data_IF_973462202132
#
_entry.id   IF_973462202132
#
_cell.length_a   1.000
_cell.length_b   1.000
_cell.length_c   1.000
_cell.angle_alpha   90.00
_cell.angle_beta   90.00
_cell.angle_gamma   90.00
#
_symmetry.space_group_name_H-M   'P 1'
#
loop_
_entity.id
_entity.type
_entity.pdbx_description
1 polymer ?
#
# COMPACT_ATOMS: atom_id res chain seq x y z
N UNK A 1 -9.79 17.34 -6.46
CA UNK A 1 -9.65 18.28 -4.84
C UNK A 1 -9.04 19.80 -5.65
N UNK A 2 -9.45 20.86 -5.49
CA UNK A 2 -8.70 22.22 -6.03
C UNK A 2 -7.58 22.34 -4.81
N UNK A 3 -6.43 22.03 -5.45
CA UNK A 3 -5.25 22.14 -4.54
C UNK A 3 -4.08 20.65 -4.16
N UNK A 4 -4.90 19.58 -4.63
CA UNK A 4 -4.46 18.36 -4.26
C UNK A 4 -2.81 18.13 -4.61
N UNK A 5 -2.09 16.90 -4.37
CA UNK A 5 -0.56 16.27 -4.94
C UNK A 5 -0.74 14.88 -5.00
N UNK A 6 0.20 14.58 -6.14
CA UNK A 6 0.26 13.41 -6.30
C UNK A 6 1.59 12.73 -6.24
N UNK A 7 1.49 11.22 -5.45
CA UNK A 7 2.56 11.10 -5.05
C UNK A 7 2.54 9.49 -6.21
N UNK A 8 3.25 8.65 -5.92
CA UNK A 8 3.30 6.94 -6.25
C UNK A 8 4.06 6.17 -5.46
N UNK A 9 3.66 5.23 -5.53
CA UNK A 9 4.06 4.13 -4.88
C UNK A 9 4.02 2.18 -5.59
N UNK A 10 5.01 1.60 -5.79
CA UNK A 10 5.41 0.71 -6.35
C UNK A 10 4.80 -0.92 -5.44
N UNK A 11 4.28 -1.42 -6.12
CA UNK A 11 3.90 -2.85 -5.59
C UNK A 11 3.92 -4.21 -6.36
N UNK A 12 4.46 -5.25 -5.81
CA UNK A 12 4.34 -6.84 -6.13
C UNK A 12 3.41 -7.04 -6.75
N UNK A 13 2.59 -6.65 -5.24
CA UNK A 13 1.00 -7.33 -5.34
C UNK A 13 -0.03 -6.26 -4.83
N UNK A 14 -0.95 -5.47 -5.63
CA UNK A 14 -2.12 -4.48 -4.97
C UNK A 14 -3.23 -5.66 -4.56
N UNK A 15 -3.50 -6.93 -5.14
CA UNK A 15 -4.37 -7.61 -4.48
C UNK A 15 -6.12 -6.95 -5.34
N UNK A 16 -7.13 -6.88 -4.52
CA UNK A 16 -7.70 -6.21 -5.17
C UNK A 16 -8.11 -4.66 -5.20
N UNK A 17 -6.66 -3.76 -5.01
CA UNK A 17 -6.71 -2.74 -4.61
C UNK A 17 -7.66 -2.16 -6.19
N UNK A 18 -8.74 -0.81 -5.89
CA UNK A 18 -8.97 0.25 -7.40
C UNK A 18 -8.81 1.24 -7.22
N UNK A 19 -9.39 2.18 -8.40
CA UNK A 19 -9.15 3.44 -8.33
C UNK A 19 -10.15 3.87 -7.62
N UNK A 20 -9.93 5.13 -6.84
CA UNK A 20 -10.85 5.65 -6.02
C UNK A 20 -10.80 4.76 -4.48
N UNK A 21 -10.37 3.99 -4.40
CA UNK A 21 -9.71 3.53 -3.14
C UNK A 21 -9.39 4.34 -2.21
N UNK A 22 -9.70 4.30 -0.74
CA UNK A 22 -8.88 5.61 0.41
C UNK A 22 -7.46 5.36 0.20
N UNK A 23 -7.15 6.29 0.58
CA UNK A 23 -5.30 6.82 0.49
C UNK A 23 -5.77 6.91 2.43
N UNK A 24 -5.12 6.74 3.46
CA UNK A 24 -5.30 6.82 4.71
C UNK A 24 -3.82 7.09 5.83
N UNK A 25 -3.81 8.15 6.74
CA UNK A 25 -2.76 7.94 7.70
C UNK A 25 -3.81 7.80 8.95
N UNK A 26 -2.83 7.01 9.57
CA UNK A 26 -3.37 7.20 11.62
C UNK A 26 -4.99 7.12 11.63
N UNK A 27 -5.68 6.04 9.96
CA UNK A 27 -6.85 5.98 10.31
C UNK A 27 -7.84 6.92 9.72
N UNK A 28 -7.67 8.14 9.42
CA UNK A 28 -7.74 9.16 9.02
C UNK A 28 -8.00 9.42 7.32
N UNK A 29 -8.63 9.61 6.60
CA UNK A 29 -8.84 9.70 5.17
C UNK A 29 -7.95 10.76 4.38
N UNK A 30 -6.82 11.09 3.66
CA UNK A 30 -6.39 12.12 3.49
C UNK A 30 -6.00 12.28 1.70
N UNK A 31 -6.71 11.15 1.00
CA UNK A 31 -6.42 11.16 -0.22
C UNK A 31 -7.41 9.75 -0.91
N UNK A 32 -6.92 9.66 -2.71
CA UNK A 32 -7.45 8.48 -3.03
C UNK A 32 -6.25 7.90 -4.04
N UNK A 33 -6.61 6.99 -4.20
CA UNK A 33 -6.11 6.25 -5.52
C UNK A 33 -6.88 7.06 -6.82
N UNK A 34 -5.99 7.39 -7.64
CA UNK A 34 -6.49 8.25 -8.73
C UNK A 34 -5.89 7.45 -9.86
N UNK A 35 -4.92 6.61 -9.98
CA UNK A 35 -4.76 5.76 -11.25
C UNK A 35 -4.02 4.59 -10.79
N UNK A 36 -4.06 3.19 -11.69
CA UNK A 36 -3.42 2.10 -11.32
C UNK A 36 -3.13 1.70 -12.72
N UNK A 37 -1.47 1.74 -13.08
CA UNK A 37 -0.60 0.93 -14.24
C UNK A 37 0.06 0.02 -14.03
N UNK A 38 0.54 -0.81 -14.86
CA UNK A 38 1.79 -1.85 -14.66
C UNK A 38 3.01 -1.44 -15.47
N UNK A 39 4.11 -1.50 -14.93
CA UNK A 39 5.71 -1.00 -15.74
C UNK A 39 6.16 -2.38 -15.65
N UNK A 40 6.22 -2.78 -17.02
CA UNK A 40 6.59 -3.98 -18.07
C UNK A 40 7.91 -3.83 -17.83
N UNK A 41 8.99 -2.72 -17.07
CA UNK A 41 10.44 -2.71 -17.35
C UNK A 41 10.85 -3.75 -16.33
N UNK A 42 10.11 -3.01 -14.88
CA UNK A 42 10.16 -3.57 -13.51
C UNK A 42 9.01 -4.95 -13.22
N UNK A 43 7.92 -5.28 -13.71
CA UNK A 43 7.19 -6.08 -13.61
C UNK A 43 6.32 -5.67 -11.86
N UNK A 44 5.85 -4.74 -11.97
CA UNK A 44 5.08 -3.85 -10.91
C UNK A 44 4.24 -3.36 -11.08
N UNK A 45 3.10 -2.89 -10.02
CA UNK A 45 2.28 -2.11 -10.23
C UNK A 45 2.81 -0.44 -9.93
N UNK A 46 2.06 0.49 -10.14
CA UNK A 46 2.40 1.73 -10.42
C UNK A 46 0.67 2.39 -9.90
N UNK A 47 1.08 2.57 -8.22
CA UNK A 47 -0.08 3.22 -7.77
C UNK A 47 -0.10 4.72 -7.70
N UNK A 48 -1.08 5.67 -8.20
CA UNK A 48 -0.75 6.70 -8.61
C UNK A 48 -1.68 7.48 -7.09
N UNK A 49 -1.36 7.97 -6.46
CA UNK A 49 -2.71 8.70 -5.20
C UNK A 49 -2.56 10.12 -5.15
N UNK A 50 -3.64 10.63 -5.40
CA UNK A 50 -4.35 12.18 -5.07
C UNK A 50 -4.29 12.62 -3.98
N UNK A 51 -2.91 13.15 -3.20
CA UNK A 51 -3.44 13.53 -1.78
C UNK A 51 -3.87 15.18 -1.54
N UNK A 52 -4.54 15.06 -0.60
CA UNK A 52 -5.18 16.86 -0.71
C UNK A 52 -4.49 17.23 0.02
N UNK A 53 -4.01 18.72 -0.35
CA UNK A 53 -3.29 19.90 -0.20
C UNK A 53 -3.38 20.56 1.08
N UNK A 54 -4.16 19.57 2.12
CA UNK A 54 -3.65 20.24 3.62
C UNK A 54 -3.06 19.53 4.23
N UNK A 55 -2.34 18.29 3.50
CA UNK A 55 -1.36 17.24 4.18
C UNK A 55 -0.30 17.58 3.57
N UNK A 56 0.55 18.23 3.18
CA UNK A 56 1.89 19.02 2.48
C UNK A 56 2.96 18.17 2.95
N UNK A 57 2.84 17.89 4.87
CA UNK A 57 4.10 17.25 5.14
C UNK A 57 4.26 15.97 5.42
N UNK A 58 4.02 15.19 4.85
CA UNK A 58 4.05 13.61 4.60
C UNK A 58 6.11 13.51 4.67
N UNK A 59 6.40 13.41 5.59
CA UNK A 59 8.41 12.75 5.25
C UNK A 59 8.45 11.87 4.20
N UNK A 60 10.03 12.31 3.54
CA UNK A 60 10.06 11.27 2.40
C UNK A 60 10.16 10.23 3.00
N UNK A 61 10.30 9.96 3.75
CA UNK A 61 10.69 8.56 4.17
C UNK A 61 9.29 7.73 4.74
N UNK A 62 7.87 8.58 4.68
CA UNK A 62 6.87 8.12 4.14
C UNK A 62 6.24 6.64 3.86
N UNK A 63 6.68 5.44 4.42
CA UNK A 63 5.71 3.85 4.05
C UNK A 63 4.50 4.00 3.24
N UNK A 64 4.55 3.00 2.34
CA UNK A 64 2.93 3.02 2.12
C UNK A 64 2.45 1.32 2.11
N UNK A 65 1.49 1.10 2.77
CA UNK A 65 1.21 -0.61 2.58
C UNK A 65 -0.44 -0.63 2.12
N UNK A 66 -0.53 -1.70 1.52
CA UNK A 66 -1.96 -2.17 1.29
C UNK A 66 -2.49 -2.92 1.86
N UNK A 67 -3.56 -2.22 2.52
CA UNK A 67 -4.54 -2.76 3.75
C UNK A 67 -5.66 -3.11 2.78
N UNK A 68 -6.50 -4.40 4.19
CA UNK A 68 -7.58 -4.52 3.81
C UNK A 68 -8.92 -3.94 4.92
N UNK A 69 -9.97 -3.46 4.42
CA UNK A 69 -10.90 -3.40 5.53
C UNK A 69 -11.52 -4.12 6.62
N UNK A 70 -11.28 -4.41 7.51
CA UNK A 70 -11.03 -5.79 8.09
C UNK A 70 -10.95 -6.39 7.64
N UNK A 71 -11.28 -8.27 7.41
CA UNK A 71 -10.79 -9.09 7.35
C UNK A 71 -11.65 -9.46 5.29
N UNK A 72 -12.68 -9.10 5.16
CA UNK A 72 -13.04 -9.26 3.71
C UNK A 72 -13.58 -7.87 3.01
N UNK A 73 -13.28 -6.74 3.77
CA UNK A 73 -13.58 -5.28 2.92
C UNK A 73 -12.84 -5.15 1.95
N UNK A 74 -13.14 -3.87 1.29
CA UNK A 74 -12.11 -3.09 0.15
C UNK A 74 -11.09 -3.04 0.71
N UNK A 75 -9.97 -2.68 -0.47
CA UNK A 75 -8.23 -2.54 -0.59
C UNK A 75 -8.23 -1.08 -0.45
N UNK A 76 -7.50 -0.43 0.93
CA UNK A 76 -7.17 0.69 0.77
C UNK A 76 -5.26 1.06 1.05
N UNK A 77 -4.75 2.10 0.87
CA UNK A 77 -3.23 2.12 0.86
C UNK A 77 -3.36 3.19 2.33
N UNK A 78 -2.72 2.67 3.35
CA UNK A 78 -2.13 3.25 4.43
C UNK A 78 -0.77 3.50 4.48
N UNK A 79 -1.03 5.13 4.54
CA UNK A 79 0.25 5.27 4.55
C UNK A 79 1.20 6.11 6.30
N UNK A 80 2.56 5.70 6.78
CA UNK A 80 3.03 5.77 7.84
C UNK A 80 4.21 7.11 7.73
N UNK A 81 4.23 7.63 8.41
CA UNK A 81 4.99 8.81 8.77
C UNK A 81 6.53 7.97 9.05
N UNK A 82 7.39 8.61 8.56
CA UNK A 82 9.12 8.77 9.01
C UNK A 82 9.45 9.29 9.91
N UNK A 83 10.59 9.79 9.62
CA UNK A 83 11.20 10.83 10.40
C UNK A 83 12.25 11.99 10.33
N UNK A 84 12.21 12.02 8.29
CA UNK A 84 12.63 12.73 7.83
C UNK A 84 11.86 14.21 8.02
N UNK A 85 13.01 15.26 7.60
CA UNK A 85 12.42 16.84 8.15
C UNK A 85 12.04 17.06 6.19
N UNK A 86 12.54 16.32 5.52
CA UNK A 86 12.06 16.83 4.49
C UNK A 86 10.73 16.53 3.63
N UNK A 87 9.85 17.03 2.60
CA UNK A 87 8.40 16.14 2.57
C UNK A 87 8.32 15.86 1.17
N UNK A 88 7.84 14.69 1.03
CA UNK A 88 7.02 14.28 -0.55
C UNK A 88 6.36 15.75 -1.43
N UNK A 89 6.45 15.89 -2.97
CA UNK A 89 6.26 16.76 -3.31
C UNK A 89 5.15 16.04 -4.59
N UNK A 90 4.62 16.91 -5.53
CA UNK A 90 4.48 16.09 -6.88
C UNK A 90 4.95 15.69 -7.12
N UNK A 91 4.80 14.27 -7.89
CA UNK A 91 5.34 13.28 -8.69
C UNK A 91 6.51 12.32 -7.69
N UNK A 92 6.71 12.87 -6.70
CA UNK A 92 7.48 12.09 -5.93
C UNK A 92 7.00 10.04 -5.57
N UNK A 93 8.21 9.20 -5.74
CA UNK A 93 7.19 7.64 -5.49
C UNK A 93 7.87 7.76 -3.92
N UNK A 94 7.27 7.24 -3.21
CA UNK A 94 7.15 6.33 -2.13
C UNK A 94 7.83 5.63 -1.92
N UNK A 95 9.08 5.28 -1.40
CA UNK A 95 10.31 3.92 -1.77
C UNK A 95 10.02 2.95 -0.97
N UNK A 96 9.10 3.12 0.79
CA UNK A 96 9.32 1.82 0.99
C UNK A 96 7.45 1.52 1.09
N UNK A 97 7.49 0.03 0.46
CA UNK A 97 6.05 0.15 0.01
C UNK A 97 5.94 -1.46 0.60
N UNK A 98 4.69 -2.08 1.39
CA UNK A 98 4.39 -2.90 1.59
C UNK A 98 3.44 -3.94 0.69
N UNK A 99 3.25 -5.10 0.09
CA UNK A 99 2.41 -5.14 -0.99
C UNK A 99 1.24 -5.97 -0.18
N UNK A 100 0.06 -6.18 -0.90
CA UNK A 100 -1.33 -6.75 -0.38
C UNK A 100 -1.17 -8.27 -0.07
N UNK A 101 -1.29 -8.50 0.84
CA UNK A 101 -1.49 -10.25 1.91
C UNK A 101 -2.15 -10.47 0.79
N UNK A 102 -2.23 -11.85 0.05
CA UNK A 102 -3.30 -13.08 -0.29
C UNK A 102 -3.62 -13.70 0.49
N UNK A 103 -4.34 -13.73 1.25
CA UNK A 103 -5.08 -14.78 2.22
C UNK A 103 -5.15 -16.31 2.13
N UNK A 104 -5.31 -16.57 0.82
CA UNK A 104 -5.33 -17.83 0.25
C UNK A 104 -3.49 -18.39 0.50
N UNK A 105 -2.78 -17.68 0.43
CA UNK A 105 -1.34 -17.72 0.04
C UNK A 105 -1.30 -18.34 1.62
N UNK A 106 -1.90 -17.16 2.93
CA UNK A 106 -1.25 -17.38 3.75
C UNK A 106 -1.91 -18.76 4.59
N UNK A 107 -3.09 -19.27 4.16
CA UNK A 107 -3.90 -20.26 4.33
C UNK A 107 -3.00 -21.59 4.06
N UNK A 108 -2.51 -21.49 2.93
CA UNK A 108 -1.56 -22.57 1.97
C UNK A 108 -0.81 -22.86 3.12
N UNK A 109 -0.01 -21.43 3.48
CA UNK A 109 1.45 -21.60 4.15
C UNK A 109 1.47 -22.08 5.71
N UNK A 110 -0.44 -21.48 6.38
CA UNK A 110 -0.12 -22.34 7.29
C UNK A 110 -0.65 -23.94 7.61
N UNK A 111 -1.40 -24.15 6.19
CA UNK A 111 -1.29 -25.99 6.53
C UNK A 111 -0.07 -26.63 6.00
N UNK A 112 0.30 -26.29 5.38
CA UNK A 112 2.10 -26.54 5.04
C UNK A 112 2.91 -26.86 6.25
N UNK A 113 2.73 -25.47 7.08
CA UNK A 113 3.75 -25.29 8.79
C UNK A 113 3.06 -26.45 9.35
N UNK A 114 1.76 -26.86 9.20
CA UNK A 114 1.07 -27.73 10.54
C UNK A 114 2.02 -28.93 10.23
N UNK A 115 1.59 -29.62 8.84
CA UNK A 115 1.84 -30.63 8.05
C UNK A 115 3.37 -30.90 8.43
N UNK A 116 4.40 -29.99 8.31
CA UNK A 116 5.49 -30.20 8.51
C UNK A 116 6.23 -30.20 9.69
N UNK A 117 5.17 -29.99 10.85
CA UNK A 117 5.88 -29.95 12.18
C UNK A 117 5.18 -31.45 12.89
N UNK A 118 3.99 -32.01 12.23
CA UNK A 118 3.46 -33.56 12.31
C UNK A 118 4.66 -34.22 12.03
N UNK A 119 5.08 -33.97 11.05
CA UNK A 119 6.45 -35.00 10.56
C UNK A 119 7.57 -35.02 11.57
N UNK A 120 7.95 -33.71 11.76
CA UNK A 120 8.76 -34.08 13.07
C UNK A 120 9.11 -34.32 14.06
N UNK A 121 7.93 -34.81 14.78
CA UNK A 121 7.34 -35.56 16.10
C UNK A 121 7.13 -36.43 16.27
N UNK A 122 7.59 -37.68 15.13
CA UNK A 122 7.72 -38.88 14.84
C UNK A 122 8.83 -39.34 14.80
#
# INVERSE_FOLDING_TARGET
MLNGYKIKARFDNIGGLKVKAAVTMAGVRIGRVSDITFDTGKYQAVVTMDVDGRYKTLPTDTSATILTAGLLGEQYVGLEPGAEEEYLKEGDTIRLTQSAIVLEKLIGQFVTSFAAGESKSK
#
